data_IF_771099039221
#
_entry.id   IF_771099039221
#
_cell.length_a   1.000
_cell.length_b   1.000
_cell.length_c   1.000
_cell.angle_alpha   90.00
_cell.angle_beta   90.00
_cell.angle_gamma   90.00
#
_symmetry.space_group_name_H-M   'P 1'
#
loop_
_entity.id
_entity.type
_entity.pdbx_description
1 polymer ?
#
# COMPACT_ATOMS: atom_id res chain seq x y z
N UNK A 1 -26.15 46.87 27.47
CA UNK A 1 -26.82 45.92 26.79
C UNK A 1 -25.94 45.68 25.63
N UNK A 2 -25.23 44.33 25.39
CA UNK A 2 -23.89 43.64 24.89
C UNK A 2 -24.23 42.71 24.33
N UNK A 3 -25.12 42.81 22.56
CA UNK A 3 -25.36 41.28 21.92
C UNK A 3 -23.91 41.04 21.21
N UNK A 4 -23.30 40.13 21.18
CA UNK A 4 -21.99 39.21 20.73
C UNK A 4 -22.82 38.45 19.56
N UNK A 5 -22.13 39.18 18.41
CA UNK A 5 -22.84 38.73 16.86
C UNK A 5 -21.73 37.55 16.45
N UNK A 6 -22.66 36.11 16.64
CA UNK A 6 -22.05 35.01 16.34
C UNK A 6 -21.50 34.73 15.03
N UNK A 7 -20.55 35.18 14.50
CA UNK A 7 -20.43 34.97 12.93
C UNK A 7 -19.82 33.48 12.47
N UNK A 8 -21.25 33.15 11.96
CA UNK A 8 -21.69 31.89 11.23
C UNK A 8 -20.28 31.42 10.30
N UNK A 9 -19.54 30.31 10.78
CA UNK A 9 -18.31 29.99 9.96
C UNK A 9 -19.49 28.98 8.92
N UNK A 10 -18.58 29.53 7.51
CA UNK A 10 -19.49 28.68 6.39
C UNK A 10 -18.72 27.13 5.96
N UNK A 11 -19.24 26.39 6.55
CA UNK A 11 -18.43 25.44 6.02
C UNK A 11 -18.48 25.35 4.47
N UNK A 12 -17.60 25.24 3.89
CA UNK A 12 -17.47 25.43 3.03
C UNK A 12 -16.95 23.18 2.36
N UNK A 13 -18.06 23.45 1.62
CA UNK A 13 -18.69 21.67 0.95
C UNK A 13 -17.08 21.03 0.75
N UNK A 14 -16.10 20.49 0.94
CA UNK A 14 -15.53 20.21 0.32
C UNK A 14 -15.69 18.70 -0.71
N UNK A 15 -15.63 19.11 -2.21
CA UNK A 15 -15.75 18.68 -2.91
C UNK A 15 -15.29 16.69 -2.78
N UNK A 16 -16.48 16.29 -3.71
CA UNK A 16 -16.03 14.77 -3.37
C UNK A 16 -14.55 14.32 -4.07
N UNK A 17 -14.16 15.18 -5.41
CA UNK A 17 -12.87 15.08 -5.78
C UNK A 17 -11.76 15.09 -4.68
N UNK A 18 -11.51 16.07 -3.71
CA UNK A 18 -10.71 17.20 -3.03
C UNK A 18 -10.88 15.20 -1.83
N UNK A 19 -11.95 14.64 -1.53
CA UNK A 19 -11.50 13.86 -0.52
C UNK A 19 -11.23 12.58 -1.17
N UNK A 20 -11.20 12.49 -2.50
CA UNK A 20 -10.84 11.60 -3.41
C UNK A 20 -8.99 11.36 -3.16
N UNK A 21 -8.43 12.93 -3.74
CA UNK A 21 -7.68 12.86 -3.46
C UNK A 21 -6.42 12.50 -1.82
N UNK A 22 -7.21 13.29 -0.98
CA UNK A 22 -7.05 12.89 0.30
C UNK A 22 -6.74 11.27 0.60
N UNK A 23 -7.78 10.81 0.44
CA UNK A 23 -7.77 9.62 0.52
C UNK A 23 -6.80 8.88 0.08
N UNK A 24 -6.58 8.95 -1.49
CA UNK A 24 -5.13 8.71 -2.25
C UNK A 24 -4.29 9.02 -1.46
N UNK A 25 -3.93 9.81 -1.37
CA UNK A 25 -2.63 10.59 -0.62
C UNK A 25 -2.41 9.64 0.71
N UNK A 26 -3.17 9.64 1.35
CA UNK A 26 -3.18 8.70 2.98
C UNK A 26 -2.68 7.53 2.90
N UNK A 27 -3.53 6.41 1.49
CA UNK A 27 -3.44 5.31 1.23
C UNK A 27 -1.92 4.81 0.58
N UNK A 28 -1.59 5.56 -0.15
CA UNK A 28 -0.21 6.03 -0.61
C UNK A 28 1.14 5.96 0.43
N UNK A 29 0.80 7.27 1.60
CA UNK A 29 1.89 7.18 3.03
C UNK A 29 2.05 5.93 3.50
N UNK A 30 0.53 5.54 3.57
CA UNK A 30 0.60 3.95 4.27
C UNK A 30 1.72 2.83 3.71
N UNK A 31 1.30 2.78 2.50
CA UNK A 31 1.71 1.54 1.54
C UNK A 31 3.21 1.99 1.49
N UNK A 32 3.98 3.56 1.26
CA UNK A 32 5.24 3.78 1.72
C UNK A 32 5.73 3.28 2.72
N UNK A 33 5.03 3.41 3.84
CA UNK A 33 5.41 3.38 5.23
C UNK A 33 5.73 1.81 5.64
N UNK A 34 5.00 1.08 4.53
CA UNK A 34 4.74 -0.65 4.60
C UNK A 34 6.28 -1.24 4.03
N UNK A 35 6.62 -0.30 2.79
CA UNK A 35 7.50 -0.49 2.03
C UNK A 35 8.97 -0.86 3.19
N UNK A 36 8.54 0.64 3.47
CA UNK A 36 10.03 0.83 4.40
C UNK A 36 10.16 -0.29 5.48
N UNK A 37 8.99 -0.34 6.17
CA UNK A 37 9.01 -1.60 7.26
C UNK A 37 9.54 -2.97 7.15
N UNK A 38 8.92 -2.82 5.66
CA UNK A 38 9.29 -4.58 4.91
C UNK A 38 10.77 -4.50 4.69
N UNK A 39 11.92 -3.27 4.41
CA UNK A 39 13.48 -3.45 4.11
C UNK A 39 13.23 -3.37 2.46
N UNK A 40 12.07 -2.81 2.03
CA UNK A 40 11.52 -2.85 0.33
C UNK A 40 11.69 -1.22 0.38
N UNK A 41 11.57 -0.24 0.87
CA UNK A 41 11.99 1.19 0.92
C UNK A 41 12.39 1.41 -1.02
N UNK A 42 13.59 1.08 -1.19
CA UNK A 42 14.78 1.01 -2.28
C UNK A 42 14.14 0.19 -3.37
N UNK A 43 13.45 -0.15 -3.29
CA UNK A 43 12.87 -1.29 -4.34
C UNK A 43 12.46 -0.47 -5.58
N UNK A 44 12.61 -0.67 -6.84
CA UNK A 44 12.48 0.02 -7.82
C UNK A 44 10.61 0.00 -8.05
N UNK A 45 10.43 1.34 -8.23
CA UNK A 45 9.04 2.06 -8.73
C UNK A 45 7.98 0.96 -9.46
N UNK A 46 9.09 0.22 -10.40
CA UNK A 46 8.10 -0.91 -11.25
C UNK A 46 7.56 -1.97 -10.40
N UNK A 47 8.81 -2.88 -9.45
CA UNK A 47 8.35 -3.84 -8.37
C UNK A 47 7.61 -3.52 -7.39
N UNK A 48 7.39 -2.27 -7.06
CA UNK A 48 6.96 -1.77 -5.72
C UNK A 48 4.92 -1.46 -6.21
N UNK A 49 5.00 -1.21 -7.51
CA UNK A 49 3.74 -1.36 -8.15
C UNK A 49 3.14 -2.54 -8.42
N UNK A 50 3.95 -3.82 -9.21
CA UNK A 50 3.50 -4.99 -9.28
C UNK A 50 3.08 -5.58 -8.00
N UNK A 51 4.21 -5.13 -6.75
CA UNK A 51 3.47 -5.94 -5.37
C UNK A 51 2.50 -5.33 -4.53
N UNK A 52 2.33 -4.18 -5.00
CA UNK A 52 1.60 -2.93 -4.02
C UNK A 52 0.31 -3.51 -3.12
N UNK A 53 -0.44 -4.30 -3.73
CA UNK A 53 -1.86 -4.82 -3.25
C UNK A 53 -1.36 -6.04 -2.08
N UNK A 54 -0.54 -6.92 -2.12
CA UNK A 54 -0.12 -7.47 -1.39
C UNK A 54 0.30 -6.87 -0.24
N UNK A 55 1.70 -5.59 -0.35
CA UNK A 55 1.68 -4.72 0.74
C UNK A 55 1.00 -4.31 1.51
N UNK A 56 -0.26 -3.37 0.91
CA UNK A 56 -1.46 -3.51 1.57
C UNK A 56 -2.18 -4.00 2.66
N UNK A 57 -2.25 -5.43 1.24
CA UNK A 57 -2.67 -6.31 2.78
C UNK A 57 -1.68 -6.63 4.50
N UNK A 58 -0.83 -6.41 3.87
CA UNK A 58 0.35 -6.76 5.19
C UNK A 58 -0.27 -5.47 6.06
N UNK A 59 -0.39 -4.39 5.62
CA UNK A 59 -0.89 -3.17 6.33
C UNK A 59 -2.20 -3.50 7.37
N UNK A 60 -3.08 -3.88 6.34
CA UNK A 60 -5.01 -3.90 6.40
C UNK A 60 -4.70 -5.16 8.14
N UNK A 61 -3.94 -6.47 7.68
CA UNK A 61 -3.44 -7.39 9.01
C UNK A 61 -2.83 -6.62 10.16
N UNK A 62 -1.80 -5.83 10.37
CA UNK A 62 -1.06 -5.42 10.89
C UNK A 62 -1.94 -4.61 11.69
N UNK A 63 -2.92 -4.05 11.71
CA UNK A 63 -4.20 -2.88 11.79
C UNK A 63 -4.76 -3.65 12.43
N UNK A 64 -5.09 -4.77 12.65
CA UNK A 64 -6.17 -6.24 12.93
C UNK A 64 -7.40 -5.71 12.14
N UNK A 65 -7.30 -5.27 10.75
CA UNK A 65 -8.83 -5.05 10.35
C UNK A 65 -9.00 -6.50 9.38
N UNK A 66 -8.54 -7.61 9.24
CA UNK A 66 -8.43 -8.96 9.10
C UNK A 66 -7.07 -10.24 9.69
N UNK A 67 -7.28 -11.43 9.88
CA UNK A 67 -6.47 -12.02 10.24
C UNK A 67 -6.99 -13.73 9.09
N UNK A 68 -5.47 -13.44 7.70
CA UNK A 68 -5.93 -14.57 7.04
C UNK A 68 -4.99 -16.07 7.45
N UNK A 69 -6.40 -16.66 7.39
CA UNK A 69 -5.54 -18.31 7.56
C UNK A 69 -5.77 -18.90 6.29
N UNK A 70 -6.10 -18.44 5.02
CA UNK A 70 -5.85 -18.57 3.53
C UNK A 70 -4.75 -19.32 3.47
N UNK A 71 -4.23 -20.44 2.86
CA UNK A 71 -3.32 -20.99 2.15
C UNK A 71 -2.71 -20.43 0.92
N UNK A 72 -3.31 -20.44 0.50
CA UNK A 72 -3.40 -19.37 -1.27
C UNK A 72 -2.81 -17.98 -0.80
N UNK A 73 -3.29 -17.53 -0.01
CA UNK A 73 -2.79 -16.04 0.50
C UNK A 73 -1.24 -16.02 0.85
N UNK A 74 -1.55 -17.24 2.23
CA UNK A 74 -0.17 -17.62 2.67
C UNK A 74 0.88 -17.58 1.54
N UNK A 75 0.77 -18.85 0.64
CA UNK A 75 1.25 -18.86 -0.84
C UNK A 75 1.96 -17.89 -1.62
N UNK A 76 1.33 -16.95 -1.51
CA UNK A 76 0.85 -15.62 -2.23
C UNK A 76 2.81 -14.85 -1.99
N UNK A 77 2.18 -14.61 -0.35
CA UNK A 77 3.26 -13.97 0.34
C UNK A 77 4.73 -14.65 0.44
N UNK A 78 4.66 -15.94 0.61
CA UNK A 78 5.87 -16.52 0.28
C UNK A 78 6.64 -16.11 -1.08
N UNK A 79 5.65 -16.37 -2.13
CA UNK A 79 6.21 -16.10 -3.88
C UNK A 79 6.75 -14.90 -4.04
N UNK A 80 5.93 -13.52 -3.01
CA UNK A 80 6.38 -12.53 -3.37
C UNK A 80 7.54 -12.08 -2.72
N UNK A 81 7.50 -12.49 -1.67
CA UNK A 81 8.73 -12.34 -0.77
C UNK A 81 9.80 -13.25 -0.88
N UNK A 82 9.81 -14.16 -1.58
CA UNK A 82 11.46 -14.79 -1.97
C UNK A 82 11.44 -14.71 -3.62
N UNK A 83 10.75 -13.92 -4.28
CA UNK A 83 11.16 -12.90 -5.54
C UNK A 83 11.89 -11.63 -5.20
N UNK A 84 10.90 -11.18 -4.57
CA UNK A 84 11.60 -9.71 -4.10
C UNK A 84 13.22 -9.68 -3.15
N UNK A 85 13.11 -10.70 -2.49
CA UNK A 85 14.55 -11.16 -1.91
C UNK A 85 15.31 -11.39 -2.65
N UNK A 86 15.17 -12.45 -4.04
CA UNK A 86 15.91 -12.94 -5.08
C UNK A 86 16.61 -11.92 -6.03
N UNK A 87 15.21 -10.79 -5.69
CA UNK A 87 15.94 -9.27 -6.75
C UNK A 87 16.93 -8.82 -5.77
N UNK A 88 16.25 -8.47 -4.69
CA UNK A 88 17.18 -7.13 -3.71
C UNK A 88 18.92 -8.07 -3.67
N UNK A 89 18.95 -9.06 -3.54
CA UNK A 89 20.39 -10.26 -3.03
C UNK A 89 21.24 -10.30 -4.52
N UNK A 90 20.57 -9.73 -5.79
CA UNK A 90 21.00 -9.73 -7.11
C UNK A 90 21.41 -11.33 -7.67
N UNK A 91 20.32 -12.37 -7.33
CA UNK A 91 20.03 -13.79 -7.50
C UNK A 91 19.73 -13.31 -9.18
N UNK A 92 18.44 -12.36 -9.21
CA UNK A 92 17.76 -12.43 -10.40
C UNK A 92 17.75 -11.15 -11.15
N UNK A 93 17.51 -10.53 -11.93
CA UNK A 93 16.93 -9.39 -13.03
C UNK A 93 15.59 -8.33 -12.15
N UNK A 94 15.27 -7.43 -12.70
CA UNK A 94 14.25 -7.07 -12.31
C UNK A 94 13.25 -7.66 -12.98
N UNK A 95 13.34 -7.48 -14.37
CA UNK A 95 12.65 -8.32 -15.29
C UNK A 95 12.21 -10.04 -14.93
N UNK A 96 12.76 -11.19 -14.29
CA UNK A 96 12.73 -11.39 -13.85
C UNK A 96 11.30 -12.25 -12.89
N UNK A 97 12.09 -10.91 -11.87
CA UNK A 97 10.99 -10.46 -10.42
C UNK A 97 10.20 -10.00 -10.71
N UNK A 98 10.06 -8.74 -11.77
CA UNK A 98 8.55 -8.37 -12.42
C UNK A 98 7.34 -9.35 -13.05
N UNK A 99 8.57 -10.68 -14.13
CA UNK A 99 7.26 -11.62 -14.57
C UNK A 99 6.78 -12.69 -13.23
N UNK A 100 7.62 -12.67 -12.72
CA UNK A 100 7.64 -13.54 -11.40
C UNK A 100 6.59 -13.40 -10.70
N UNK A 101 6.05 -11.50 -9.96
CA UNK A 101 5.34 -11.55 -9.54
C UNK A 101 4.11 -11.08 -9.81
N UNK A 102 4.06 -10.86 -11.31
CA UNK A 102 2.99 -10.54 -12.09
C UNK A 102 1.94 -12.05 -12.52
N UNK A 103 2.30 -12.85 -12.61
CA UNK A 103 1.70 -14.25 -12.84
C UNK A 103 0.64 -14.31 -12.15
N UNK A 104 -0.27 -13.74 -12.06
CA UNK A 104 -1.99 -13.95 -11.38
C UNK A 104 -2.69 -15.28 -12.67
N UNK A 105 -1.52 -16.56 -12.18
CA UNK A 105 -2.43 -17.92 -12.33
C UNK A 105 -2.64 -18.79 -11.28
N UNK A 106 -3.90 -18.40 -10.45
CA UNK A 106 -4.01 -19.30 -9.53
C UNK A 106 -5.13 -20.49 -10.75
#
# INVERSE_FOLDING_TARGET
>A
MNTAKKTRVRTVPVTPLLKIFKKTKEDHSKTEEMFHLLGWGNLPAELKLAVKDDVKAYYDELHGRYSTNCAYVQRRRESVDFWVKSFIDGICSLETALESVSITKL
#
